data_IF_462525203537
#
_entry.id   IF_462525203537
#
_cell.length_a   1.000
_cell.length_b   1.000
_cell.length_c   1.000
_cell.angle_alpha   90.00
_cell.angle_beta   90.00
_cell.angle_gamma   90.00
#
_symmetry.space_group_name_H-M   'P 1'
#
loop_
_entity.id
_entity.type
_entity.pdbx_description
1 polymer ?
#
# COMPACT_ATOMS: atom_id res chain seq x y z
N UNK A 1 3.61 -23.49 0.65
CA UNK A 1 4.15 -22.88 -0.12
C UNK A 1 5.46 -22.27 0.19
N UNK A 2 6.86 -22.75 -0.55
CA UNK A 2 7.86 -22.12 -0.04
C UNK A 2 7.94 -21.10 -0.82
N UNK A 3 8.96 -19.81 -0.30
CA UNK A 3 9.43 -18.96 -1.08
C UNK A 3 10.43 -19.11 -2.20
N UNK A 4 10.20 -18.28 -3.07
CA UNK A 4 10.97 -18.49 -4.34
C UNK A 4 10.79 -17.45 -5.35
N UNK A 5 11.87 -17.30 -6.27
CA UNK A 5 11.45 -16.79 -7.92
C UNK A 5 10.57 -17.16 -8.41
N UNK A 6 9.91 -16.64 -9.16
CA UNK A 6 8.59 -17.29 -9.92
C UNK A 6 9.09 -16.13 -11.14
N UNK A 7 9.75 -16.62 -12.15
CA UNK A 7 10.23 -16.72 -14.00
C UNK A 7 8.99 -15.77 -15.03
N UNK A 8 9.39 -14.35 -15.90
CA UNK A 8 8.27 -13.85 -15.91
C UNK A 8 7.62 -14.51 -17.11
N UNK A 9 7.71 -15.43 -17.67
CA UNK A 9 7.01 -16.60 -18.82
C UNK A 9 5.91 -17.30 -17.60
N UNK A 10 5.84 -17.42 -16.38
CA UNK A 10 5.36 -18.21 -15.60
C UNK A 10 4.29 -17.23 -14.58
N UNK A 11 4.86 -15.97 -14.68
CA UNK A 11 4.17 -14.92 -13.54
C UNK A 11 2.71 -14.32 -14.38
N UNK A 12 1.98 -14.15 -14.21
CA UNK A 12 0.71 -13.88 -14.42
C UNK A 12 0.84 -12.26 -14.75
N UNK A 13 1.83 -11.40 -14.43
CA UNK A 13 2.36 -10.33 -14.50
C UNK A 13 3.36 -10.17 -16.11
N UNK A 14 3.79 -10.78 -16.44
CA UNK A 14 4.63 -10.82 -17.42
C UNK A 14 5.96 -10.44 -16.75
N UNK A 15 6.48 -10.18 -15.83
CA UNK A 15 7.86 -9.88 -14.74
C UNK A 15 7.99 -10.65 -14.29
N UNK A 16 9.28 -10.92 -13.89
CA UNK A 16 9.72 -11.74 -12.66
C UNK A 16 9.29 -11.20 -11.02
N UNK A 17 8.77 -12.29 -10.43
CA UNK A 17 8.55 -11.48 -9.46
C UNK A 17 8.85 -12.63 -8.29
N UNK A 18 8.67 -12.12 -7.09
CA UNK A 18 9.34 -13.38 -5.82
C UNK A 18 7.64 -13.58 -5.03
N UNK A 19 7.64 -15.20 -4.63
CA UNK A 19 6.39 -15.44 -4.02
C UNK A 19 6.76 -15.05 -2.72
N UNK A 20 6.13 -14.43 -1.74
CA UNK A 20 6.07 -14.44 -0.27
C UNK A 20 4.90 -14.66 0.26
N UNK A 21 3.98 -15.08 -0.13
CA UNK A 21 2.72 -15.97 0.33
C UNK A 21 3.32 -16.84 1.29
N UNK A 22 4.00 -17.60 1.57
CA UNK A 22 4.94 -18.02 2.90
C UNK A 22 4.59 -17.43 4.39
N UNK A 23 4.92 -16.50 4.46
CA UNK A 23 5.42 -15.39 4.89
C UNK A 23 3.98 -14.59 5.11
N UNK A 24 3.23 -14.36 4.04
CA UNK A 24 2.26 -13.53 4.40
C UNK A 24 0.69 -14.08 5.02
N UNK A 25 0.89 -14.84 4.63
CA UNK A 25 -0.29 -16.09 5.12
C UNK A 25 0.08 -16.62 6.28
N UNK A 26 1.39 -17.24 6.97
CA UNK A 26 1.45 -17.68 8.07
C UNK A 26 1.93 -16.87 9.30
N UNK A 27 2.42 -16.02 9.11
CA UNK A 27 3.20 -15.05 10.41
C UNK A 27 2.07 -14.71 10.42
N UNK A 28 1.79 -14.88 12.24
CA UNK A 28 1.55 -14.29 13.07
C UNK A 28 1.53 -13.08 13.95
N UNK A 29 1.38 -11.89 14.14
CA UNK A 29 2.51 -10.56 14.94
C UNK A 29 1.34 -10.47 15.96
N UNK A 30 1.77 -10.45 16.85
CA UNK A 30 1.71 -10.07 18.65
C UNK A 30 2.18 -8.51 18.65
N UNK A 31 2.09 -7.40 19.10
CA UNK A 31 2.74 -6.25 19.91
C UNK A 31 2.84 -6.93 21.76
N UNK A 32 3.84 -6.81 22.12
CA UNK A 32 4.50 -6.41 23.41
C UNK A 32 3.90 -4.98 23.58
N UNK A 33 3.63 -3.90 22.75
CA UNK A 33 3.56 -2.67 23.16
C UNK A 33 2.01 -2.68 23.14
N UNK A 34 1.10 -1.81 25.00
CA UNK A 34 0.03 -2.14 24.80
C UNK A 34 -0.86 -1.23 24.46
N UNK A 35 0.08 0.43 24.44
CA UNK A 35 -0.27 1.19 22.89
C UNK A 35 -0.82 0.84 21.86
N UNK A 36 0.15 0.54 21.14
CA UNK A 36 -0.12 -0.17 20.30
C UNK A 36 -1.38 -0.60 20.04
N UNK A 37 -1.28 -2.40 20.53
CA UNK A 37 -2.54 -2.85 20.66
C UNK A 37 -3.77 -2.24 21.03
N UNK A 38 -4.06 -1.19 22.29
CA UNK A 38 -5.31 -0.25 22.18
C UNK A 38 -5.43 0.57 21.04
N UNK A 39 -4.49 1.33 20.30
CA UNK A 39 -4.85 2.16 19.38
C UNK A 39 -4.92 1.77 17.79
N UNK A 40 -4.76 0.15 17.59
CA UNK A 40 -5.27 -0.38 16.86
C UNK A 40 -6.90 -0.77 17.16
N UNK A 41 -7.34 -1.25 18.11
CA UNK A 41 -8.42 -1.99 18.22
C UNK A 41 -9.67 -0.21 18.55
N UNK A 42 -9.25 0.85 19.10
CA UNK A 42 -9.75 1.88 18.64
C UNK A 42 -10.08 2.03 17.43
N UNK A 43 -8.66 2.21 16.51
CA UNK A 43 -8.98 2.32 15.20
C UNK A 43 -9.98 1.64 14.29
N UNK A 44 -10.18 0.34 14.79
CA UNK A 44 -11.58 -0.42 14.18
C UNK A 44 -12.55 -0.29 14.92
N UNK A 45 -13.20 0.68 15.49
CA UNK A 45 -14.41 1.22 15.74
C UNK A 45 -14.48 2.76 14.86
N UNK A 46 -13.49 3.18 14.76
CA UNK A 46 -13.76 4.60 13.76
C UNK A 46 -14.59 4.46 12.52
N UNK A 47 -14.60 5.80 12.10
CA UNK A 47 -15.40 5.98 10.46
C UNK A 47 -14.65 6.54 9.63
N UNK A 48 -12.95 6.74 10.03
CA UNK A 48 -11.91 7.52 8.95
C UNK A 48 -12.09 8.80 9.24
N UNK A 49 -13.28 9.20 10.15
CA UNK A 49 -12.80 11.05 10.48
C UNK A 49 -11.53 11.56 10.86
N UNK A 50 -10.74 10.76 11.56
CA UNK A 50 -9.62 11.51 12.81
C UNK A 50 -8.34 11.15 11.20
N UNK A 51 -8.38 10.76 9.66
CA UNK A 51 -7.71 10.89 8.75
C UNK A 51 -8.42 11.65 7.71
N UNK A 52 -9.02 12.44 7.86
CA UNK A 52 -9.47 13.46 7.03
C UNK A 52 -8.99 15.11 6.80
N UNK A 53 -8.29 15.39 6.07
CA UNK A 53 -7.50 16.76 6.05
C UNK A 53 -6.14 16.46 6.24
N UNK A 54 -6.03 15.17 7.62
CA UNK A 54 -4.49 15.26 7.74
C UNK A 54 -3.27 14.73 6.65
N UNK A 55 -2.25 14.50 6.71
CA UNK A 55 -1.02 14.83 5.80
C UNK A 55 -0.06 14.39 6.49
N UNK A 56 1.09 13.80 5.58
CA UNK A 56 2.36 13.53 6.07
C UNK A 56 3.62 14.70 6.75
N UNK A 57 3.94 14.08 7.69
CA UNK A 57 5.09 15.40 8.33
C UNK A 57 5.89 15.52 6.91
N UNK A 58 6.43 16.55 7.06
CA UNK A 58 6.80 17.51 6.01
C UNK A 58 6.65 17.25 4.48
N UNK A 59 5.61 17.30 3.90
CA UNK A 59 4.64 17.04 2.75
C UNK A 59 5.36 17.55 1.66
N UNK A 60 6.21 16.82 0.57
CA UNK A 60 5.79 16.87 -0.54
C UNK A 60 5.48 16.49 -1.72
N UNK A 61 5.16 16.91 -2.50
CA UNK A 61 3.95 16.31 -3.87
C UNK A 61 5.10 16.19 -5.14
N UNK A 62 4.10 15.24 -5.41
CA UNK A 62 4.73 14.54 -6.67
C UNK A 62 4.10 14.26 -7.88
N UNK A 63 3.95 14.94 -8.99
CA UNK A 63 3.01 14.54 -10.25
C UNK A 63 3.24 13.63 -10.42
N UNK A 64 1.71 12.59 -10.76
CA UNK A 64 1.27 11.36 -11.32
C UNK A 64 0.64 11.12 -12.57
N UNK A 65 0.11 10.27 -13.03
CA UNK A 65 -0.42 9.88 -13.58
C UNK A 65 -0.99 8.21 -13.42
N UNK A 66 -2.48 8.04 -12.98
CA UNK A 66 -2.47 6.52 -12.73
C UNK A 66 -4.04 6.56 -13.07
N UNK A 67 -4.19 5.57 -13.28
CA UNK A 67 -5.68 5.20 -13.73
C UNK A 67 -6.24 3.91 -13.83
N UNK A 68 -8.05 4.07 -12.82
CA UNK A 68 -8.19 2.63 -12.64
C UNK A 68 -9.81 2.59 -13.20
N UNK A 69 -10.06 1.49 -14.04
CA UNK A 69 -11.16 1.29 -14.68
C UNK A 69 -12.28 1.41 -13.32
N UNK A 70 -13.66 2.21 -13.73
CA UNK A 70 -14.64 2.21 -12.61
C UNK A 70 -15.55 1.25 -12.07
N UNK A 71 -15.45 -0.24 -13.26
CA UNK A 71 -16.13 -1.11 -13.38
C UNK A 71 -15.60 -2.22 -11.85
N UNK A 72 -14.13 -1.30 -11.78
CA UNK A 72 -13.20 -2.61 -10.51
C UNK A 72 -14.19 -2.35 -9.18
N UNK A 73 -14.92 -1.17 -8.72
CA UNK A 73 -15.54 -0.82 -7.60
C UNK A 73 -15.97 0.66 -7.49
N UNK A 74 -16.96 1.11 -7.03
CA UNK A 74 -17.62 2.09 -7.16
C UNK A 74 -17.05 2.43 -5.27
N UNK A 75 -16.09 3.75 -5.68
CA UNK A 75 -15.99 4.64 -4.32
C UNK A 75 -16.88 5.60 -3.68
N UNK A 76 -16.83 5.64 -2.62
CA UNK A 76 -17.91 6.67 -1.70
C UNK A 76 -17.29 8.08 -2.11
N UNK A 77 -17.48 8.95 -1.94
CA UNK A 77 -17.04 10.56 -1.76
C UNK A 77 -16.57 10.91 -0.60
N UNK A 78 -16.97 9.96 0.58
CA UNK A 78 -16.07 10.04 1.84
C UNK A 78 -16.08 8.62 2.81
N UNK A 79 -15.47 7.92 3.36
CA UNK A 79 -15.71 7.64 4.44
C UNK A 79 -13.97 6.60 4.10
N UNK A 80 -13.84 5.28 5.03
CA UNK A 80 -13.16 4.05 5.08
C UNK A 80 -13.35 3.20 3.60
N UNK A 81 -11.87 3.20 2.99
CA UNK A 81 -12.02 1.81 1.51
C UNK A 81 -11.30 1.15 1.79
N UNK A 82 -10.13 0.95 2.91
CA UNK A 82 -9.65 -0.30 3.08
C UNK A 82 -9.75 -0.07 5.00
N UNK A 83 -10.24 -1.05 5.11
CA UNK A 83 -10.03 -1.10 6.54
C UNK A 83 -8.91 -2.42 7.01
N UNK A 84 -7.63 -2.22 7.69
CA UNK A 84 -7.49 -3.63 8.59
C UNK A 84 -8.12 -4.28 9.12
N UNK A 85 -8.25 -5.60 9.06
CA UNK A 85 -9.20 -7.10 9.85
C UNK A 85 -8.44 -7.32 10.64
N UNK A 86 -7.20 -7.82 10.58
CA UNK A 86 -6.75 -7.91 11.41
C UNK A 86 -4.64 -7.13 11.52
N UNK A 87 -4.25 -7.32 12.43
CA UNK A 87 -2.73 -7.02 13.17
C UNK A 87 -1.62 -7.16 11.87
N UNK A 88 -2.16 -8.29 10.78
CA UNK A 88 -1.28 -8.14 9.69
C UNK A 88 -1.43 -7.94 8.60
N UNK A 89 -2.77 -6.95 9.04
CA UNK A 89 -3.08 -6.07 7.82
C UNK A 89 -2.65 -4.55 8.34
N UNK A 90 -2.14 -3.74 7.88
CA UNK A 90 -0.66 -2.90 7.51
C UNK A 90 -1.52 -1.38 7.73
N UNK A 91 -2.30 -1.39 6.82
CA UNK A 91 -3.10 0.01 5.89
C UNK A 91 -4.46 -0.24 6.57
N UNK A 92 -4.85 1.50 6.49
CA UNK A 92 -5.65 1.91 6.39
C UNK A 92 -6.04 2.73 5.62
N UNK A 93 -7.18 3.04 4.52
CA UNK A 93 -7.37 3.83 3.64
C UNK A 93 -8.76 4.41 3.65
N UNK A 94 -8.84 5.97 3.71
CA UNK A 94 -9.91 6.71 3.69
C UNK A 94 -10.14 7.30 2.21
N UNK A 95 -11.23 7.63 1.80
CA UNK A 95 -11.60 9.14 1.03
C UNK A 95 -12.33 9.97 1.36
N UNK A 96 -11.91 11.12 1.06
CA UNK A 96 -12.81 12.86 1.80
C UNK A 96 -12.69 13.49 0.36
N UNK A 97 -13.52 13.22 0.03
CA UNK A 97 -13.80 14.56 -1.39
C UNK A 97 -12.98 14.73 -2.21
N UNK A 98 -12.40 13.53 -2.48
CA UNK A 98 -11.17 13.52 -3.86
C UNK A 98 -10.16 12.96 -3.35
N UNK A 99 -9.82 13.17 -1.95
CA UNK A 99 -8.81 13.02 -1.13
C UNK A 99 -8.43 11.40 -0.54
N UNK A 100 -7.47 10.63 -1.35
CA UNK A 100 -7.45 9.40 -0.26
C UNK A 100 -6.00 9.52 0.41
N UNK A 101 -6.38 8.86 1.62
CA UNK A 101 -5.68 9.13 3.15
C UNK A 101 -4.94 7.28 3.22
N UNK A 102 -3.79 7.42 2.92
CA UNK A 102 -2.98 6.35 3.87
C UNK A 102 -2.71 6.23 4.86
N UNK A 103 -2.97 5.44 5.60
CA UNK A 103 -2.09 5.46 7.28
C UNK A 103 -1.83 4.00 7.83
N UNK A 104 -1.26 3.66 8.53
CA UNK A 104 -0.71 2.48 9.63
C UNK A 104 -1.35 2.08 10.19
N UNK A 105 -2.08 1.06 9.98
CA UNK A 105 -3.00 0.71 10.72
C UNK A 105 -2.89 0.53 12.40
N UNK A 106 -1.55 0.24 12.46
CA UNK A 106 -1.19 0.04 13.99
C UNK A 106 -1.40 1.53 15.04
N UNK A 107 -0.68 2.52 13.97
CA UNK A 107 -0.32 3.57 14.78
C UNK A 107 -1.33 5.29 14.27
N UNK A 108 -2.24 4.74 12.99
CA UNK A 108 -3.01 5.77 12.66
C UNK A 108 -2.07 6.95 11.59
N UNK A 109 -0.46 6.44 12.12
CA UNK A 109 0.18 7.40 11.30
C UNK A 109 -0.16 7.84 9.67
N UNK A 110 -0.37 8.72 9.37
CA UNK A 110 -0.73 8.74 7.63
C UNK A 110 0.59 8.68 7.05
N UNK A 111 1.18 8.15 6.16
CA UNK A 111 2.00 7.88 5.35
C UNK A 111 1.82 8.31 3.66
N UNK A 112 0.37 8.62 3.16
CA UNK A 112 0.38 9.37 1.84
C UNK A 112 -0.64 9.76 1.73
N UNK A 113 -0.70 10.90 1.00
CA UNK A 113 -2.07 10.92 0.36
C UNK A 113 -1.92 11.14 -1.38
N UNK A 114 -3.44 11.47 -1.83
CA UNK A 114 -3.13 11.38 -2.95
C UNK A 114 -4.80 11.73 -3.69
N UNK A 115 -4.52 12.50 -4.63
CA UNK A 115 -5.66 13.44 -5.31
C UNK A 115 -6.28 12.35 -6.63
N UNK A 116 -7.99 12.05 -6.59
CA UNK A 116 -8.29 10.72 -6.39
C UNK A 116 -9.54 11.93 -7.34
N UNK A 117 -9.75 11.73 -9.04
CA UNK A 117 -10.54 12.29 -9.88
C UNK A 117 -11.70 11.04 -10.17
N UNK A 118 -12.89 11.34 -10.74
CA UNK A 118 -13.48 10.38 -11.20
C UNK A 118 -13.65 11.23 -13.18
N UNK A 119 -12.97 10.57 -13.81
CA UNK A 119 -12.66 11.13 -15.18
C UNK A 119 -13.26 9.67 -16.50
N UNK A 120 -14.37 10.44 -16.69
CA UNK A 120 -14.75 9.41 -18.00
C UNK A 120 -15.23 8.17 -17.34
N UNK A 121 -14.15 7.07 -18.05
CA UNK A 121 -14.90 5.46 -17.49
C UNK A 121 -13.84 4.99 -16.57
N UNK A 122 -13.02 5.93 -15.85
CA UNK A 122 -12.11 6.16 -14.79
C UNK A 122 -11.60 7.08 -13.78
N UNK A 123 -11.24 6.45 -12.51
CA UNK A 123 -10.41 7.16 -11.00
C UNK A 123 -9.12 7.42 -11.86
N UNK A 124 -8.64 8.43 -11.83
CA UNK A 124 -7.40 9.38 -12.46
C UNK A 124 -7.07 9.62 -10.89
N UNK A 125 -5.78 9.21 -10.49
CA UNK A 125 -4.89 10.00 -9.73
C UNK A 125 -3.67 11.01 -10.29
N UNK A 126 -3.76 12.06 -9.58
CA UNK A 126 -2.96 12.60 -10.53
C UNK A 126 -1.40 13.42 -9.32
N UNK A 127 -1.86 12.95 -8.47
CA UNK A 127 -0.99 13.52 -7.55
C UNK A 127 -0.60 12.59 -6.70
N UNK A 128 0.49 12.48 -6.00
CA UNK A 128 0.98 11.85 -4.50
C UNK A 128 1.64 12.82 -3.66
N UNK A 129 1.53 12.39 -2.37
CA UNK A 129 1.95 13.48 -1.41
C UNK A 129 2.55 12.57 -0.37
N UNK A 130 3.78 12.56 0.03
CA UNK A 130 4.28 11.96 1.03
C UNK A 130 5.96 12.66 1.40
N UNK A 131 6.12 12.29 2.75
CA UNK A 131 6.84 12.72 3.50
C UNK A 131 8.34 12.74 2.98
N UNK A 132 9.27 14.04 2.65
CA UNK A 132 10.57 14.39 2.15
C UNK A 132 11.49 13.53 2.90
N UNK A 133 11.02 12.94 4.03
CA UNK A 133 12.49 12.32 4.88
C UNK A 133 12.29 11.10 4.02
N UNK A 134 11.36 10.52 3.77
CA UNK A 134 11.21 9.32 2.74
C UNK A 134 11.71 9.01 1.41
N UNK A 135 11.92 9.93 1.03
CA UNK A 135 12.54 10.17 -0.36
C UNK A 135 14.30 9.72 -0.41
N UNK A 136 14.44 9.02 -1.21
CA UNK A 136 15.72 8.65 -1.49
C UNK A 136 15.77 8.61 -2.72
N UNK A 137 17.12 9.98 -3.03
CA UNK A 137 17.39 10.50 -4.26
C UNK A 137 17.14 9.57 -5.90
N UNK A 138 17.49 8.69 -5.57
CA UNK A 138 17.95 7.43 -6.59
C UNK A 138 17.01 6.60 -6.87
N UNK A 139 15.58 6.50 -5.95
CA UNK A 139 14.48 5.81 -6.27
C UNK A 139 12.88 6.92 -5.70
N UNK A 140 13.31 8.20 -6.42
CA UNK A 140 11.77 8.85 -5.93
C UNK A 140 10.11 8.00 -6.80
N UNK A 141 10.70 7.10 -7.46
CA UNK A 141 9.43 6.66 -8.13
C UNK A 141 8.62 5.37 -6.95
N UNK A 142 9.62 4.71 -5.95
CA UNK A 142 9.63 3.99 -5.62
C UNK A 142 7.91 3.77 -4.78
N UNK A 143 7.97 5.36 -4.36
CA UNK A 143 6.49 5.49 -3.40
C UNK A 143 5.24 5.71 -4.35
N UNK A 144 5.64 6.26 -5.46
CA UNK A 144 4.07 5.84 -6.62
C UNK A 144 4.09 4.51 -6.50
N UNK A 145 5.00 3.41 -6.79
CA UNK A 145 4.31 2.34 -7.04
C UNK A 145 3.68 1.19 -5.86
N UNK A 146 4.45 2.21 -5.11
CA UNK A 146 3.69 1.58 -3.31
C UNK A 146 2.18 1.69 -3.39
N UNK A 147 2.01 3.14 -3.48
CA UNK A 147 0.84 3.57 -3.84
C UNK A 147 0.05 3.48 -5.23
N UNK A 148 0.47 2.83 -5.91
CA UNK A 148 -0.67 2.16 -7.05
C UNK A 148 -0.59 0.68 -6.62
N UNK A 149 0.57 -0.06 -6.04
CA UNK A 149 0.08 -1.23 -4.97
C UNK A 149 -0.74 -1.11 -4.70
N UNK A 150 -0.76 -0.13 -2.99
CA UNK A 150 -1.71 -0.26 -1.95
C UNK A 150 -3.63 -0.35 -2.76
N UNK A 151 -3.33 1.00 -4.08
CA UNK A 151 -4.65 1.26 -4.82
C UNK A 151 -5.44 -0.08 -5.61
N UNK A 152 -4.13 -1.21 -6.26
CA UNK A 152 -4.82 -2.19 -6.62
C UNK A 152 -4.93 -3.31 -5.22
N UNK A 153 -4.30 -3.52 -4.69
CA UNK A 153 -4.33 -4.73 -4.05
C UNK A 153 -5.45 -4.63 -2.47
N UNK A 154 -5.26 -3.12 -1.71
CA UNK A 154 -6.04 -2.52 -0.63
C UNK A 154 -7.75 -2.20 -1.01
N UNK A 155 -7.60 -0.95 -2.46
CA UNK A 155 -8.67 -0.63 -2.51
C UNK A 155 -9.34 -0.99 -3.31
N UNK A 156 -9.17 -1.73 -4.30
CA UNK A 156 -9.50 -2.66 -5.36
C UNK A 156 -9.64 -3.73 -5.60
N UNK A 157 -9.10 -4.72 -4.11
CA UNK A 157 -9.28 -5.64 -4.23
C UNK A 157 -8.11 -6.98 -4.96
N UNK A 158 -7.53 -6.42 -5.64
CA UNK A 158 -6.55 -7.48 -7.01
C UNK A 158 -5.12 -7.65 -6.58
N UNK A 159 -4.86 -8.83 -6.48
CA UNK A 159 -3.26 -9.36 -6.68
C UNK A 159 -2.59 -8.36 -7.29
N UNK A 160 -1.58 -8.13 -6.81
CA UNK A 160 -0.54 -6.72 -7.37
C UNK A 160 0.40 -6.93 -6.61
N UNK A 161 1.59 -7.50 -7.86
CA UNK A 161 3.11 -7.04 -6.50
C UNK A 161 3.45 -5.87 -6.42
N UNK A 162 4.16 -5.61 -4.68
CA UNK A 162 4.55 -4.61 -4.79
C UNK A 162 5.77 -4.45 -4.85
N UNK A 163 6.33 -2.84 -5.09
CA UNK A 163 7.86 -3.03 -5.61
C UNK A 163 8.63 -3.52 -4.35
N UNK A 164 10.06 -3.59 -5.20
CA UNK A 164 10.75 -4.08 -3.64
C UNK A 164 11.66 -2.57 -3.93
N UNK A 165 12.16 -1.63 -2.85
CA UNK A 165 13.46 -0.92 -3.16
C UNK A 165 14.43 -0.90 -3.82
N UNK A 166 15.13 -0.40 -4.70
CA UNK A 166 16.23 -0.22 -5.51
C UNK A 166 17.45 -0.30 -4.77
N UNK A 167 18.46 -1.21 -5.22
CA UNK A 167 19.27 -1.57 -3.92
C UNK A 167 18.89 -2.90 -2.67
N UNK A 168 17.44 -2.96 -3.00
CA UNK A 168 17.49 -3.76 -1.65
C UNK A 168 18.27 -5.19 -2.09
N UNK A 169 18.82 -6.23 -0.80
CA UNK A 169 19.21 -7.07 -0.83
C UNK A 169 18.36 -8.11 -1.38
N UNK A 170 19.08 -8.54 -2.76
CA UNK A 170 17.83 -10.14 -2.96
C UNK A 170 18.10 -11.36 -2.36
N UNK A 171 18.43 -10.98 -0.95
CA UNK A 171 18.31 -12.41 -0.15
C UNK A 171 17.10 -12.46 0.60
N UNK A 172 16.71 -13.59 -0.25
CA UNK A 172 15.20 -13.90 0.34
C UNK A 172 14.69 -13.67 1.21
N UNK A 173 14.96 -13.73 2.46
CA UNK A 173 14.99 -13.66 3.70
C UNK A 173 14.45 -12.10 4.31
N UNK A 174 15.60 -11.05 3.76
CA UNK A 174 14.83 -9.53 3.76
C UNK A 174 14.03 -9.26 2.75
N UNK A 175 13.51 -10.14 1.59
CA UNK A 175 12.50 -9.68 0.95
C UNK A 175 11.41 -9.96 1.83
N UNK A 176 11.31 -11.29 2.47
CA UNK A 176 10.18 -12.03 2.77
C UNK A 176 9.75 -10.60 4.23
N UNK A 177 10.46 -10.37 4.78
CA UNK A 177 10.53 -9.58 6.42
C UNK A 177 10.25 -8.11 5.37
N UNK A 178 11.22 -7.52 4.60
CA UNK A 178 10.38 -6.10 4.32
C UNK A 178 9.14 -5.79 3.91
N UNK A 179 8.62 -7.13 2.95
CA UNK A 179 7.57 -7.27 2.25
C UNK A 179 6.33 -7.15 3.27
N UNK A 180 6.75 -8.36 4.26
CA UNK A 180 5.55 -8.43 5.54
C UNK A 180 5.51 -7.17 6.40
N UNK A 181 6.29 -6.76 6.54
CA UNK A 181 6.57 -5.01 7.97
C UNK A 181 5.55 -4.27 6.68
N UNK A 182 5.64 -3.92 5.78
CA UNK A 182 5.44 -2.80 4.83
C UNK A 182 3.93 -3.10 4.45
N UNK A 183 3.66 -4.56 3.93
CA UNK A 183 2.50 -4.71 3.17
C UNK A 183 1.71 -5.98 4.41
N UNK A 184 2.30 -6.98 5.24
CA UNK A 184 1.86 -7.64 5.88
C UNK A 184 0.73 -8.58 4.96
N UNK A 185 -0.13 -9.71 5.04
CA UNK A 185 -1.05 -10.44 4.48
C UNK A 185 -1.05 -10.48 3.20
N UNK A 186 -1.44 -8.88 2.91
CA UNK A 186 -1.47 -8.86 1.41
C UNK A 186 -0.56 -8.74 0.36
N UNK A 187 0.77 -8.49 1.18
CA UNK A 187 2.45 -8.57 0.55
C UNK A 187 2.68 -10.12 -0.10
N UNK A 188 1.90 -10.32 -1.51
CA UNK A 188 2.18 -11.81 -1.63
C UNK A 188 3.15 -12.02 -2.75
N UNK A 189 3.05 -11.14 -3.86
CA UNK A 189 4.17 -10.74 -4.54
C UNK A 189 5.50 -9.50 -4.58
N UNK A 190 6.53 -9.79 -4.60
CA UNK A 190 7.20 -8.47 -5.08
C UNK A 190 7.81 -8.48 -6.13
N UNK A 191 8.28 -7.37 -6.93
CA UNK A 191 9.08 -7.11 -7.97
C UNK A 191 10.24 -6.06 -7.54
N UNK A 192 11.11 -6.65 -8.56
CA UNK A 192 12.48 -4.84 -9.11
C UNK A 192 11.68 -4.25 -10.19
N UNK A 193 10.70 -4.96 -10.86
CA UNK A 193 10.20 -3.87 -11.86
C UNK A 193 9.42 -3.23 -11.49
N UNK A 194 9.49 -1.58 -11.75
CA UNK A 194 8.35 -0.94 -12.20
C UNK A 194 7.65 -0.99 -13.10
N UNK A 195 6.13 -1.10 -13.45
CA UNK A 195 5.42 -0.99 -14.20
C UNK A 195 5.24 0.18 -14.75
N UNK A 196 5.16 0.37 -15.96
CA UNK A 196 3.98 2.28 -15.92
C UNK A 196 2.99 2.44 -15.55
N UNK A 197 3.11 3.28 -14.91
CA UNK A 197 1.39 3.86 -14.18
C UNK A 197 1.24 5.35 -14.52
#
# INVERSE_FOLDING_TARGET
MEPRWIEADQSPFGVRIFDCRAIATAMMTSTADADAAAQFMALRESDGSHLFGQRPANPVRVDVSMSYPLDLKDLPDRGIVFRAGSMEEKWDIAIDDGVLTFARSWTGDVVYNCDLQRENDSYVVSTLVVSDDMIVDDDVSYHVHVVNYLLWSHVFDIVYPHPLPKGADVDEDSILMSSFSSFGKRGWFATTVRFEV
#
